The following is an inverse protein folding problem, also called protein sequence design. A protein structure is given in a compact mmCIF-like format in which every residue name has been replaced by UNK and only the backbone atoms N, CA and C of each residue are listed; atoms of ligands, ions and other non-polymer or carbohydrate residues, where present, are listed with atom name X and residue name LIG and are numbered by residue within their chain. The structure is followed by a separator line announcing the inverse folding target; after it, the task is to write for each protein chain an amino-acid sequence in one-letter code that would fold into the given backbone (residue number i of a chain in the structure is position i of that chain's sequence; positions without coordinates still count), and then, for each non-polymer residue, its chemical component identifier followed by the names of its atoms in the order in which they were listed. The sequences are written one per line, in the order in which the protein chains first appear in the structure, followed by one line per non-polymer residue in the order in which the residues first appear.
data_IF_660446707539
#
_entry.id   IF_660446707539
#
_cell.length_a   1.000
_cell.length_b   1.000
_cell.length_c   1.000
_cell.angle_alpha   90.00
_cell.angle_beta   90.00
_cell.angle_gamma   90.00
#
_symmetry.space_group_name_H-M   'P 1'
#
loop_
_entity.id
_entity.type
_entity.pdbx_description
1 polymer ?
#
# COMPACT_ATOMS: atom_id res chain seq x y z
N UNK A 1 16.78 -1.78 -9.81
CA UNK A 1 17.07 -2.69 -8.25
C UNK A 1 16.60 -1.27 -7.04
N UNK A 2 15.77 -0.14 -7.11
CA UNK A 2 15.19 0.25 -5.78
C UNK A 2 14.08 0.63 -5.52
N UNK A 3 12.96 -0.31 -5.95
CA UNK A 3 11.29 -0.22 -5.74
C UNK A 3 10.88 -1.29 -4.57
N UNK A 4 11.99 -2.55 -4.27
CA UNK A 4 11.87 -3.01 -3.33
C UNK A 4 11.99 -2.47 -1.63
N UNK A 5 13.29 -1.86 -1.45
CA UNK A 5 13.87 -1.08 -0.15
C UNK A 5 12.69 -0.45 -0.23
N UNK A 6 11.88 0.54 -0.56
CA UNK A 6 11.04 1.50 -0.27
C UNK A 6 9.62 1.23 0.15
N UNK A 7 9.15 -0.26 -0.29
CA UNK A 7 8.14 -1.24 0.07
C UNK A 7 8.77 -1.66 1.36
N UNK A 8 9.35 -1.94 1.80
CA UNK A 8 10.00 -2.27 3.12
C UNK A 8 10.31 -1.42 4.32
N UNK A 9 10.43 -0.19 3.59
CA UNK A 9 10.56 1.00 4.50
C UNK A 9 8.72 1.12 5.35
N UNK A 10 8.17 1.27 4.14
CA UNK A 10 6.72 1.22 4.24
C UNK A 10 6.10 -0.10 5.35
N UNK A 11 6.55 -0.67 5.40
CA UNK A 11 5.99 -2.16 6.24
C UNK A 11 6.39 -1.75 7.75
N UNK A 12 8.12 -1.54 7.73
CA UNK A 12 8.58 -1.09 9.19
C UNK A 12 8.16 -0.15 9.73
N UNK A 13 7.48 0.83 9.24
CA UNK A 13 7.32 2.20 9.98
C UNK A 13 5.75 1.84 10.52
N UNK A 14 4.68 0.83 9.79
CA UNK A 14 3.67 0.54 10.33
C UNK A 14 3.78 -0.77 11.70
N UNK A 15 4.68 -1.23 11.42
CA UNK A 15 5.12 -2.41 12.51
C UNK A 15 5.51 -1.49 13.93
N UNK A 16 6.42 -0.20 13.48
CA UNK A 16 7.14 0.43 14.84
C UNK A 16 5.49 1.12 15.23
N UNK A 17 4.98 1.78 14.48
CA UNK A 17 3.90 2.59 15.07
C UNK A 17 2.99 1.95 15.75
N UNK A 18 2.69 0.46 15.66
CA UNK A 18 1.86 -0.83 16.34
C UNK A 18 3.01 -1.01 17.58
N UNK A 19 4.18 -1.10 17.46
CA UNK A 19 4.57 -1.53 18.75
C UNK A 19 4.81 0.21 19.61
N UNK A 20 4.62 0.96 18.97
CA UNK A 20 4.61 2.39 20.30
C UNK A 20 3.11 2.85 20.77
N UNK A 21 2.06 2.02 19.73
CA UNK A 21 0.70 2.01 20.24
C UNK A 21 1.03 0.94 21.74
N UNK A 22 1.55 -0.10 21.39
CA UNK A 22 1.57 -1.30 22.30
C UNK A 22 2.09 -0.78 23.61
N UNK A 23 3.08 0.03 23.47
CA UNK A 23 4.09 0.91 24.70
C UNK A 23 3.38 1.31 25.69
N UNK A 24 2.29 2.78 24.51
CA UNK A 24 1.89 3.71 25.54
C UNK A 24 0.17 2.61 26.30
N UNK A 25 -0.11 2.12 25.59
CA UNK A 25 -1.41 1.34 26.02
C UNK A 25 -1.11 0.41 27.77
N UNK A 26 0.08 0.87 27.55
CA UNK A 26 1.15 -0.07 29.04
C UNK A 26 1.71 0.59 30.04
N UNK A 27 2.07 1.87 29.66
CA UNK A 27 2.16 3.02 30.02
C UNK A 27 1.67 4.30 31.38
N UNK A 28 2.20 4.67 32.28
CA UNK A 28 1.46 5.55 33.04
C UNK A 28 1.24 6.61 32.47
N UNK A 29 0.82 7.08 31.35
CA UNK A 29 0.54 8.25 30.83
C UNK A 29 -0.73 8.84 30.77
N UNK A 30 -1.56 9.89 31.25
CA UNK A 30 -2.70 10.49 31.23
C UNK A 30 -3.23 10.38 30.09
N UNK A 31 -4.52 10.56 30.29
CA UNK A 31 -5.34 10.80 28.86
C UNK A 31 -4.90 11.75 27.82
N UNK A 32 -4.81 12.63 28.23
CA UNK A 32 -4.88 13.56 27.64
C UNK A 32 -3.16 13.66 26.69
N UNK A 33 -2.34 13.07 27.22
CA UNK A 33 -1.00 12.68 26.64
C UNK A 33 -0.94 11.21 25.62
N UNK A 34 -2.28 10.05 25.97
CA UNK A 34 -2.89 9.22 25.38
C UNK A 34 -3.24 9.99 24.01
N UNK A 35 -4.35 10.13 23.93
CA UNK A 35 -5.00 10.94 22.91
C UNK A 35 -4.20 11.96 21.82
N UNK A 36 -3.50 12.74 22.34
CA UNK A 36 -2.38 13.24 21.10
C UNK A 36 -1.59 12.41 20.90
N UNK A 37 -0.74 11.66 21.52
CA UNK A 37 0.37 10.70 20.56
C UNK A 37 -0.67 9.84 19.66
N UNK A 38 -1.59 9.38 20.10
CA UNK A 38 -2.80 8.64 19.69
C UNK A 38 -2.88 9.40 17.76
N UNK A 39 -3.31 10.59 18.37
CA UNK A 39 -3.39 11.76 16.74
C UNK A 39 -2.54 11.81 15.84
N UNK A 40 -1.40 11.62 16.65
CA UNK A 40 -0.33 12.21 15.57
C UNK A 40 0.37 11.02 15.01
N UNK A 41 0.17 9.47 15.69
CA UNK A 41 0.10 8.25 15.38
C UNK A 41 -0.85 7.85 14.05
N UNK A 42 -1.69 8.48 14.13
CA UNK A 42 -2.78 8.32 13.04
C UNK A 42 -2.64 9.14 11.57
N UNK A 43 -2.09 9.90 12.27
CA UNK A 43 -1.47 11.26 10.68
C UNK A 43 -0.56 10.87 10.37
N UNK A 44 0.67 9.88 11.01
CA UNK A 44 1.32 9.36 10.62
C UNK A 44 1.51 8.46 9.64
N UNK A 45 0.44 7.18 10.07
CA UNK A 45 -0.37 5.86 9.40
C UNK A 45 -0.59 6.34 8.42
N UNK A 46 -1.05 7.87 8.14
CA UNK A 46 -2.01 8.41 6.93
C UNK A 46 -0.88 8.72 5.94
N UNK A 47 -0.14 9.65 6.09
CA UNK A 47 0.77 9.93 5.16
C UNK A 47 2.00 9.02 4.53
N UNK A 48 2.22 8.00 5.60
CA UNK A 48 2.86 6.90 4.80
C UNK A 48 2.47 5.92 3.83
N UNK A 49 1.10 5.83 4.01
CA UNK A 49 0.01 5.30 3.19
C UNK A 49 -0.52 5.96 2.10
N UNK A 50 0.13 7.41 2.09
CA UNK A 50 -0.15 8.43 1.03
C UNK A 50 0.89 8.27 0.34
N UNK A 51 2.10 7.94 0.88
CA UNK A 51 3.65 7.47 -0.19
C UNK A 51 3.59 6.22 -0.39
N UNK A 52 2.94 5.51 0.07
CA UNK A 52 3.23 3.93 -0.63
C UNK A 52 2.74 4.04 -1.65
N UNK A 53 1.12 4.28 -1.52
CA UNK A 53 0.13 4.90 -2.69
C UNK A 53 0.85 4.92 -3.81
N UNK A 54 1.38 6.63 -3.48
CA UNK A 54 2.22 7.19 -4.83
C UNK A 54 3.11 6.35 -5.62
N UNK A 55 4.07 5.86 -4.71
CA UNK A 55 4.96 4.99 -5.44
C UNK A 55 4.50 3.72 -6.10
N UNK A 56 3.61 2.90 -5.44
CA UNK A 56 3.23 1.65 -6.60
C UNK A 56 2.49 2.49 -7.59
N UNK A 57 2.20 3.81 -7.50
CA UNK A 57 1.37 4.18 -8.79
C UNK A 57 2.35 4.80 -9.90
N UNK A 58 3.70 4.88 -9.05
CA UNK A 58 4.82 5.50 -9.83
C UNK A 58 5.09 4.29 -10.67
N UNK A 59 5.04 3.11 -9.74
CA UNK A 59 5.78 1.85 -10.56
C UNK A 59 4.62 1.23 -11.66
N UNK A 60 3.95 1.10 -11.24
CA UNK A 60 2.43 0.80 -12.30
C UNK A 60 2.80 1.63 -13.57
N UNK A 61 2.96 3.33 -13.19
CA UNK A 61 3.14 3.72 -14.48
C UNK A 61 4.17 3.70 -15.29
N UNK A 62 5.67 2.58 -14.81
CA UNK A 62 6.67 2.37 -15.09
C UNK A 62 6.62 0.96 -15.90
N UNK A 63 5.50 0.47 -15.80
CA UNK A 63 5.42 -0.99 -16.52
C UNK A 63 4.42 -0.86 -17.23
N UNK A 64 3.49 0.59 -17.67
CA UNK A 64 3.00 0.93 -18.70
C UNK A 64 3.99 1.46 -19.97
N UNK A 65 4.98 2.27 -19.48
CA UNK A 65 5.62 2.79 -20.05
C UNK A 65 6.96 1.44 -21.05
N UNK A 66 7.17 0.47 -20.15
CA UNK A 66 7.84 -0.14 -20.83
C UNK A 66 7.21 -1.19 -21.75
N UNK A 67 5.63 -1.56 -21.32
CA UNK A 67 4.62 -1.64 -22.28
C UNK A 67 5.07 -1.14 -24.05
N UNK A 68 4.60 -0.09 -23.87
CA UNK A 68 4.45 0.94 -24.98
C UNK A 68 6.10 0.63 -25.62
N UNK A 69 7.40 0.49 -25.15
CA UNK A 69 8.38 0.02 -25.38
C UNK A 69 8.47 -1.43 -26.35
N UNK A 70 7.77 -1.90 -25.98
CA UNK A 70 8.07 -3.55 -26.57
C UNK A 70 7.54 -3.72 -26.98
N UNK A 71 6.16 -2.57 -27.56
CA UNK A 71 5.13 -2.89 -28.48
C UNK A 71 5.55 -1.81 -29.77
N UNK A 72 6.58 -0.71 -29.65
CA UNK A 72 7.09 -0.56 -30.47
C UNK A 72 7.95 -1.34 -31.36
N UNK A 73 9.11 -2.28 -30.28
CA UNK A 73 9.80 -2.55 -30.66
C UNK A 73 9.05 -4.44 -31.66
N UNK A 74 7.64 -4.88 -31.31
CA UNK A 74 7.30 -5.63 -31.52
C UNK A 74 6.89 -5.02 -33.29
N UNK A 75 6.44 -4.20 -32.97
CA UNK A 75 6.14 -3.25 -34.81
C UNK A 75 6.90 -3.27 -35.38
N UNK A 76 8.51 -3.06 -35.08
CA UNK A 76 9.97 -2.65 -36.42
C UNK A 76 9.83 -4.13 -36.45
N UNK A 77 9.53 -5.18 -36.10
CA UNK A 77 9.39 -6.90 -37.14
C UNK A 77 8.92 -6.79 -37.92
N UNK A 78 7.72 -5.36 -38.21
CA UNK A 78 6.82 -5.41 -39.58
C UNK A 78 5.75 -6.67 -39.66
N UNK A 79 5.18 -6.87 -40.71
CA UNK A 79 4.64 -8.49 -40.97
C UNK A 79 5.20 -9.51 -40.42
N UNK A 80 5.56 -10.43 -39.47
CA UNK A 80 6.03 -11.21 -38.91
C UNK A 80 4.98 -12.98 -40.45
N UNK A 81 5.75 -13.41 -41.37
CA UNK A 81 4.75 -14.02 -41.74
C UNK A 81 5.09 -15.45 -41.90
N UNK A 82 4.82 -16.29 -42.87
CA UNK A 82 4.56 -17.83 -42.39
C UNK A 82 6.14 -18.07 -43.27
N UNK A 83 6.89 -17.39 -43.88
CA UNK A 83 8.28 -17.58 -44.48
C UNK A 83 9.16 -16.76 -43.97
N UNK A 84 9.08 -15.98 -42.39
CA UNK A 84 9.97 -15.65 -41.89
C UNK A 84 10.96 -16.10 -40.89
N UNK A 85 12.14 -16.26 -40.74
CA UNK A 85 13.18 -17.12 -39.90
C UNK A 85 13.04 -17.81 -38.51
N UNK A 86 12.85 -18.83 -38.64
CA UNK A 86 12.40 -19.42 -37.06
C UNK A 86 13.19 -18.53 -35.88
N UNK A 87 14.11 -17.79 -35.94
CA UNK A 87 14.70 -16.94 -34.91
C UNK A 87 13.95 -15.48 -34.52
N UNK A 88 13.34 -14.89 -35.86
CA UNK A 88 12.79 -13.94 -35.59
C UNK A 88 11.56 -14.27 -35.28
N UNK A 89 10.30 -15.48 -35.33
CA UNK A 89 9.65 -15.98 -34.92
C UNK A 89 9.66 -16.06 -33.33
N UNK A 90 10.19 -16.45 -33.16
CA UNK A 90 11.14 -16.77 -31.54
C UNK A 90 11.20 -15.79 -30.83
N UNK A 91 11.98 -14.58 -31.48
CA UNK A 91 12.35 -13.21 -30.63
C UNK A 91 10.74 -12.83 -30.36
N UNK A 92 10.00 -12.45 -31.60
CA UNK A 92 8.79 -12.01 -31.70
C UNK A 92 7.88 -12.74 -30.17
N UNK A 93 8.20 -13.98 -29.90
CA UNK A 93 7.75 -14.59 -29.16
C UNK A 93 7.67 -14.21 -27.69
N UNK A 94 9.17 -14.11 -27.67
CA UNK A 94 9.71 -13.82 -26.34
C UNK A 94 9.21 -12.02 -25.96
N UNK A 95 9.03 -10.94 -26.77
CA UNK A 95 8.37 -9.94 -26.84
C UNK A 95 7.13 -10.26 -26.27
N UNK A 96 6.58 -11.14 -26.58
CA UNK A 96 5.02 -11.62 -26.53
C UNK A 96 4.43 -11.65 -24.95
N UNK A 97 5.95 -12.32 -24.32
CA UNK A 97 6.10 -13.09 -22.89
C UNK A 97 6.67 -11.95 -22.31
N UNK A 98 7.35 -11.18 -22.65
CA UNK A 98 7.98 -9.62 -21.68
C UNK A 98 6.70 -8.78 -21.69
N UNK A 99 5.94 -8.62 -22.71
CA UNK A 99 4.70 -7.98 -22.25
C UNK A 99 3.56 -8.14 -21.52
N UNK A 100 3.67 -9.48 -21.37
CA UNK A 100 2.16 -10.70 -20.35
C UNK A 100 2.93 -10.31 -18.88
N UNK A 101 4.13 -10.33 -18.96
CA UNK A 101 4.99 -9.66 -17.39
C UNK A 101 4.82 -8.77 -17.07
N UNK A 102 5.17 -7.15 -17.92
CA UNK A 102 4.50 -6.25 -17.56
C UNK A 102 3.52 -6.26 -17.20
N UNK A 103 2.75 -6.60 -17.90
CA UNK A 103 0.85 -5.99 -17.95
C UNK A 103 0.87 -7.03 -16.36
N UNK A 104 1.37 -7.69 -15.70
CA UNK A 104 1.03 -8.56 -14.75
C UNK A 104 1.26 -7.95 -13.54
N UNK A 105 3.12 -7.42 -13.80
CA UNK A 105 3.24 -6.83 -12.34
C UNK A 105 2.55 -5.53 -12.32
N UNK A 106 2.27 -4.91 -13.55
CA UNK A 106 2.09 -3.50 -13.13
C UNK A 106 0.37 -3.57 -12.59
N UNK A 107 -0.45 -4.94 -12.84
CA UNK A 107 -1.72 -5.07 -12.49
C UNK A 107 -1.51 -5.51 -10.88
N UNK A 108 -0.48 -6.04 -10.65
CA UNK A 108 0.03 -6.70 -8.95
C UNK A 108 0.39 -4.95 -8.46
N UNK A 109 0.54 -3.83 -8.79
CA UNK A 109 0.58 -2.98 -7.90
C UNK A 109 -0.48 -1.66 -7.77
N UNK A 110 -0.97 -2.37 -8.84
CA UNK A 110 -3.25 -1.29 -8.51
C UNK A 110 -3.63 -2.46 -7.87
N UNK A 111 -3.63 -3.81 -8.04
CA UNK A 111 -4.21 -4.62 -6.54
C UNK A 111 -3.58 -4.05 -5.17
N UNK A 112 -2.96 -3.67 -5.30
CA UNK A 112 -1.93 -3.51 -3.81
C UNK A 112 -2.40 -1.85 -3.16
N UNK A 113 -2.75 -1.20 -3.97
CA UNK A 113 -3.29 0.16 -3.80
C UNK A 113 -4.73 -0.58 -3.25
N UNK A 114 -5.43 -1.30 -4.62
CA UNK A 114 -7.09 -1.33 -3.99
C UNK A 114 -6.81 -1.86 -2.92
N UNK A 115 -6.42 -3.18 -2.22
CA UNK A 115 -6.61 -3.99 -0.92
C UNK A 115 -6.30 -3.05 0.03
N UNK A 116 -4.75 -2.09 0.00
CA UNK A 116 -4.33 -1.01 0.98
C UNK A 116 -5.75 -0.57 1.23
N UNK A 117 -6.69 0.37 -0.15
CA UNK A 117 -7.80 0.89 0.34
C UNK A 117 -9.08 0.30 0.84
N UNK A 118 -9.15 -0.94 0.66
CA UNK A 118 -10.37 -1.47 1.20
C UNK A 118 -10.29 -1.71 2.45
N UNK A 119 -9.05 -2.42 2.88
CA UNK A 119 -9.23 -2.37 4.51
C UNK A 119 -9.33 -1.14 5.34
N UNK A 120 -9.09 0.03 4.82
CA UNK A 120 -9.02 1.25 5.17
C UNK A 120 -10.79 1.99 5.08
N UNK A 121 -11.10 1.33 4.11
CA UNK A 121 -12.64 1.61 3.84
C UNK A 121 -13.75 0.78 5.02
N UNK A 122 -13.06 -0.42 5.17
CA UNK A 122 -13.74 -1.43 5.91
C UNK A 122 -13.34 -0.92 7.31
N UNK A 123 -12.19 -0.23 7.77
CA UNK A 123 -11.91 0.28 9.24
C UNK A 123 -12.55 1.25 9.30
N UNK A 124 -13.27 1.91 8.36
CA UNK A 124 -14.29 3.50 8.70
C UNK A 124 -15.52 3.17 8.85
N UNK A 125 -16.15 1.96 7.71
CA UNK A 125 -17.24 1.69 7.86
C UNK A 125 -17.91 1.24 9.43
N UNK A 126 -16.69 0.45 10.42
CA UNK A 126 -16.90 -0.04 11.34
C UNK A 126 -16.58 0.88 13.16
N UNK A 127 -16.01 2.45 12.38
CA UNK A 127 -16.18 3.40 13.10
C UNK A 127 -17.09 4.12 13.19
N UNK A 128 -18.32 4.50 11.76
CA UNK A 128 -19.32 5.32 11.58
C UNK A 128 -20.62 4.46 12.31
N UNK A 129 -19.91 3.42 12.82
CA UNK A 129 -21.66 3.02 13.62
C UNK A 129 -22.06 4.08 15.22
N UNK A 130 -22.74 4.58 15.36
CA UNK A 130 -23.00 6.19 16.56
C UNK A 130 -22.86 5.04 17.72
N UNK A 131 -22.93 4.00 17.84
CA UNK A 131 -23.73 3.45 19.02
C UNK A 131 -22.57 2.96 19.69
N UNK A 132 -20.82 2.62 18.44
CA UNK A 132 -19.36 1.43 19.53
C UNK A 132 -18.74 2.91 19.58
N UNK A 133 -18.18 4.22 19.14
CA UNK A 133 -17.10 4.82 19.37
C UNK A 133 -17.81 5.20 20.19
N UNK A 134 -18.43 5.82 20.41
CA UNK A 134 -18.81 7.03 21.88
C UNK A 134 -18.80 5.94 23.22
N UNK A 135 -19.73 4.43 22.83
CA UNK A 135 -19.45 3.80 24.11
C UNK A 135 -18.30 3.09 24.79
N UNK A 136 -16.92 2.95 23.31
CA UNK A 136 -15.74 2.51 23.52
C UNK A 136 -14.47 3.56 23.86
N UNK A 137 -14.70 4.87 23.33
CA UNK A 137 -13.99 5.70 23.35
C UNK A 137 -14.37 6.01 25.24
N UNK A 138 -15.48 6.24 25.94
CA UNK A 138 -15.88 6.62 27.02
C UNK A 138 -16.08 5.65 27.82
N UNK A 139 -15.95 4.10 27.58
CA UNK A 139 -15.18 3.04 28.71
C UNK A 139 -13.99 3.18 28.25
N UNK A 140 -13.26 3.53 27.75
CA UNK A 140 -11.90 3.86 27.86
C UNK A 140 -11.20 5.24 28.45
N UNK A 141 -12.12 6.17 28.87
CA UNK A 141 -11.91 7.32 29.41
C UNK A 141 -11.93 6.97 31.20
N UNK A 142 -13.25 6.68 30.71
CA UNK A 142 -14.18 6.01 32.12
C UNK A 142 -12.83 5.31 33.11
N UNK A 143 -12.20 4.29 32.33
CA UNK A 143 -11.28 3.29 32.56
C UNK A 143 -9.82 3.80 33.25
N UNK A 144 -9.99 4.68 31.98
CA UNK A 144 -8.82 5.73 32.95
C UNK A 144 -8.55 6.74 33.69
N UNK A 145 -9.98 7.30 33.51
CA UNK A 145 -10.47 8.42 35.06
C UNK A 145 -10.36 7.59 35.88
N UNK A 146 -10.55 6.75 36.17
CA UNK A 146 -10.72 5.67 36.90
C UNK A 146 -9.40 5.48 38.30
N UNK A 147 -8.12 5.33 37.51
CA UNK A 147 -6.88 4.97 37.85
C UNK A 147 -6.79 6.75 38.52
N UNK A 148 -6.85 7.68 38.33
CA UNK A 148 -6.06 9.27 38.57
C UNK A 148 -6.70 9.71 39.85
N UNK A 149 -7.62 8.56 40.38
CA UNK A 149 -8.39 9.29 41.85
C UNK A 149 -7.68 8.20 43.02
N UNK A 150 -6.61 7.40 42.98
CA UNK A 150 -6.37 6.91 43.93
C UNK A 150 -4.61 7.25 44.28
#
# INVERSE_FOLDING_TARGET
MSDSNSILAGANVQAVIHQIRAIIRTSALDCRCRDVIDDVLEGLERREKAVATEELLKAAIRQRDKIIKLTELLRDFGEVSTGSDDGVINEAALLFEDLAMQAQVGSQFLQAIAHGSAIAAAKRSSRDDPGSLHRSKDRLSLACNAKSTQ
#
